data_IF_503478864746
#
_entry.id   IF_503478864746
#
_cell.length_a   1.000
_cell.length_b   1.000
_cell.length_c   1.000
_cell.angle_alpha   90.00
_cell.angle_beta   90.00
_cell.angle_gamma   90.00
#
_symmetry.space_group_name_H-M   'P 1'
#
loop_
_entity.id
_entity.type
_entity.pdbx_description
1 polymer ?
#
# COMPACT_ATOMS: atom_id res chain seq x y z
N UNK A 1 -21.96 13.34 9.80
CA UNK A 1 -22.86 14.46 10.58
C UNK A 1 -23.94 13.83 11.00
N UNK A 2 -24.57 13.68 9.09
CA UNK A 2 -26.40 13.04 9.20
C UNK A 2 -26.18 11.73 9.93
N UNK A 3 -25.22 10.43 9.84
CA UNK A 3 -25.69 9.71 10.71
C UNK A 3 -25.37 10.06 12.19
N UNK A 4 -24.47 10.62 12.15
CA UNK A 4 -24.04 11.36 13.89
C UNK A 4 -25.61 11.94 14.46
N UNK A 5 -26.38 12.92 13.73
CA UNK A 5 -27.41 13.28 14.43
C UNK A 5 -28.24 12.11 14.11
N UNK A 6 -28.56 10.91 13.71
CA UNK A 6 -29.20 9.85 13.40
C UNK A 6 -28.79 8.77 14.68
N UNK A 7 -27.67 8.94 15.13
CA UNK A 7 -26.72 7.95 16.22
C UNK A 7 -27.46 8.64 17.83
N UNK A 8 -27.41 9.93 16.99
CA UNK A 8 -27.60 10.83 18.85
C UNK A 8 -29.01 10.61 18.90
N UNK A 9 -29.86 10.62 18.19
CA UNK A 9 -31.49 10.99 18.12
C UNK A 9 -31.77 9.34 18.55
N UNK A 10 -31.70 8.45 17.90
CA UNK A 10 -32.00 7.34 18.42
C UNK A 10 -31.12 6.58 19.91
N UNK A 11 -29.71 7.64 20.36
CA UNK A 11 -29.40 7.30 21.89
C UNK A 11 -30.49 7.97 22.53
N UNK A 12 -31.16 9.63 22.14
CA UNK A 12 -31.69 10.09 22.99
C UNK A 12 -33.34 9.25 22.68
N UNK A 13 -33.72 8.78 22.40
CA UNK A 13 -35.49 7.85 21.89
C UNK A 13 -35.03 6.71 22.66
N UNK A 14 -34.09 5.97 23.41
CA UNK A 14 -33.87 4.71 23.85
C UNK A 14 -33.64 5.32 25.21
N UNK A 15 -32.58 6.22 26.00
CA UNK A 15 -32.84 6.65 27.13
C UNK A 15 -34.34 7.65 27.43
N UNK A 16 -35.05 8.06 26.63
CA UNK A 16 -36.34 8.59 26.93
C UNK A 16 -37.37 7.43 27.51
N UNK A 17 -37.06 6.42 26.25
CA UNK A 17 -37.73 4.82 26.70
C UNK A 17 -37.82 4.42 27.74
N UNK A 18 -36.08 4.25 28.34
CA UNK A 18 -35.56 3.47 29.43
C UNK A 18 -35.99 4.46 30.41
N UNK A 19 -36.39 5.91 30.35
CA UNK A 19 -36.78 6.87 31.72
C UNK A 19 -37.86 6.67 31.42
N UNK A 20 -38.81 5.85 30.58
CA UNK A 20 -40.42 6.27 30.74
C UNK A 20 -40.92 7.26 30.40
N UNK A 21 -40.30 7.70 29.56
CA UNK A 21 -40.71 9.67 29.22
C UNK A 21 -40.94 9.44 27.48
N UNK A 22 -41.08 8.76 27.43
CA UNK A 22 -40.93 8.63 25.47
C UNK A 22 -41.02 7.76 24.82
N UNK A 23 -41.18 7.64 23.45
CA UNK A 23 -40.74 6.03 22.60
C UNK A 23 -40.31 6.68 21.50
N UNK A 24 -39.86 5.70 20.59
CA UNK A 24 -38.64 5.83 19.61
C UNK A 24 -39.36 6.35 18.57
N UNK A 25 -38.70 7.89 17.82
CA UNK A 25 -39.55 8.27 16.43
C UNK A 25 -38.95 7.46 15.36
N UNK A 26 -39.82 6.15 14.88
CA UNK A 26 -39.69 5.40 13.85
C UNK A 26 -39.54 6.13 12.46
N UNK A 27 -40.77 7.01 12.51
CA UNK A 27 -40.67 8.59 11.37
C UNK A 27 -39.69 9.33 10.69
N UNK A 28 -39.21 9.94 11.94
CA UNK A 28 -37.66 10.75 11.72
C UNK A 28 -36.57 9.53 11.61
N UNK A 29 -36.35 8.54 12.22
CA UNK A 29 -35.20 7.46 11.89
C UNK A 29 -35.43 6.77 10.45
N UNK A 30 -37.09 6.50 9.78
CA UNK A 30 -36.89 5.96 8.45
C UNK A 30 -36.65 7.35 7.80
N UNK A 31 -36.66 9.04 7.93
CA UNK A 31 -36.84 9.78 6.97
C UNK A 31 -34.62 10.09 6.84
N UNK A 32 -34.32 10.23 8.25
CA UNK A 32 -32.80 9.61 8.05
C UNK A 32 -32.17 8.24 7.49
N UNK A 33 -32.35 7.35 7.64
CA UNK A 33 -32.73 6.21 6.42
C UNK A 33 -32.02 6.61 5.24
N UNK A 34 -33.46 7.15 4.66
CA UNK A 34 -34.02 7.20 3.25
C UNK A 34 -32.74 8.76 2.93
N UNK A 35 -32.39 9.33 3.56
CA UNK A 35 -31.96 10.31 3.32
C UNK A 35 -30.30 10.07 3.12
N UNK A 36 -29.79 8.88 4.14
CA UNK A 36 -28.20 8.19 3.71
C UNK A 36 -28.58 7.73 2.93
N UNK A 37 -29.61 6.40 2.67
CA UNK A 37 -29.47 6.27 1.20
C UNK A 37 -29.35 6.72 0.03
N UNK A 38 -29.85 7.74 -0.31
CA UNK A 38 -30.16 8.82 -1.11
C UNK A 38 -28.26 9.16 -1.02
N UNK A 39 -28.05 9.74 -0.17
CA UNK A 39 -26.69 9.71 -0.57
C UNK A 39 -25.59 8.87 -0.57
N UNK A 40 -26.12 7.86 -0.92
CA UNK A 40 -24.74 6.53 -0.82
C UNK A 40 -25.02 6.19 -2.21
N UNK A 41 -26.51 6.31 -2.86
CA UNK A 41 -26.76 5.94 -4.20
C UNK A 41 -26.01 7.30 -5.01
N UNK A 42 -25.94 8.31 -4.52
CA UNK A 42 -25.80 9.75 -5.41
C UNK A 42 -23.91 9.91 -5.04
N UNK A 43 -23.41 8.93 -3.77
CA UNK A 43 -21.91 8.69 -3.60
C UNK A 43 -21.15 7.98 -5.02
N UNK A 44 -22.51 6.94 -4.72
CA UNK A 44 -21.86 5.51 -6.01
C UNK A 44 -21.70 5.83 -7.35
N UNK A 45 -22.97 7.05 -7.29
CA UNK A 45 -22.95 7.44 -8.83
C UNK A 45 -21.71 8.35 -9.24
N UNK A 46 -21.07 9.47 -8.24
CA UNK A 46 -20.03 10.14 -8.18
C UNK A 46 -18.49 9.17 -8.54
N UNK A 47 -18.81 7.84 -7.36
CA UNK A 47 -17.54 6.98 -7.64
C UNK A 47 -17.45 6.51 -9.14
N UNK A 48 -18.71 5.96 -9.57
CA UNK A 48 -18.65 5.83 -11.32
C UNK A 48 -18.14 6.44 -12.17
N UNK A 49 -18.50 7.64 -12.03
CA UNK A 49 -18.27 8.67 -13.13
C UNK A 49 -17.11 8.90 -12.71
N UNK A 50 -16.59 9.10 -11.83
CA UNK A 50 -15.08 9.30 -11.51
C UNK A 50 -14.15 8.40 -11.81
N UNK A 51 -14.40 6.86 -11.47
CA UNK A 51 -13.75 6.09 -12.65
C UNK A 51 -13.51 5.71 -14.05
N UNK A 52 -14.74 6.35 -14.25
CA UNK A 52 -14.99 6.01 -15.78
C UNK A 52 -14.03 7.27 -16.54
N UNK A 53 -14.09 8.55 -15.91
CA UNK A 53 -13.54 9.82 -16.36
C UNK A 53 -11.34 9.48 -15.92
N UNK A 54 -11.61 8.93 -14.95
CA UNK A 54 -10.14 8.52 -14.93
C UNK A 54 -9.73 7.36 -15.37
N UNK A 55 -10.35 5.95 -16.15
CA UNK A 55 -10.22 4.81 -17.36
C UNK A 55 -9.97 5.53 -18.25
N UNK A 56 -10.35 6.85 -18.88
CA UNK A 56 -10.19 7.30 -19.90
C UNK A 56 -9.00 8.59 -19.89
N UNK A 57 -8.72 9.18 -18.83
CA UNK A 57 -7.53 10.27 -19.08
C UNK A 57 -6.38 9.43 -19.30
N UNK A 58 -6.31 7.79 -18.29
CA UNK A 58 -5.39 6.85 -18.00
C UNK A 58 -5.00 6.40 -19.39
N UNK A 59 -6.05 5.51 -20.42
CA UNK A 59 -5.78 5.57 -21.51
C UNK A 59 -5.11 6.41 -22.26
N UNK A 60 -5.50 7.14 -22.42
CA UNK A 60 -4.96 8.34 -23.18
C UNK A 60 -3.61 9.11 -23.14
N UNK A 61 -3.21 9.17 -21.61
CA UNK A 61 -1.96 9.20 -21.43
C UNK A 61 -0.91 8.09 -22.10
N UNK A 62 -1.21 6.58 -22.06
CA UNK A 62 -0.72 5.57 -21.99
C UNK A 62 -0.40 5.25 -23.84
N UNK A 63 -1.83 5.88 -24.95
CA UNK A 63 -1.43 6.13 -25.79
C UNK A 63 -0.66 7.07 -26.45
N UNK A 64 -0.33 8.30 -25.63
CA UNK A 64 0.69 9.29 -25.98
C UNK A 64 1.73 9.15 -25.71
N UNK A 65 2.10 8.23 -24.69
CA UNK A 65 3.57 7.78 -24.21
C UNK A 65 4.04 6.49 -25.05
N UNK A 66 3.13 5.76 -25.48
CA UNK A 66 3.32 4.52 -26.67
C UNK A 66 3.72 5.14 -27.82
N UNK A 67 2.57 5.93 -28.51
CA UNK A 67 3.27 6.92 -29.52
C UNK A 67 4.99 7.39 -29.57
N UNK A 68 4.89 8.31 -28.74
CA UNK A 68 6.15 9.20 -28.84
C UNK A 68 7.11 8.34 -28.14
N UNK A 69 7.44 7.18 -27.40
CA UNK A 69 8.11 5.78 -27.60
C UNK A 69 8.55 5.41 -28.58
N UNK A 70 7.66 4.88 -29.77
CA UNK A 70 7.63 4.44 -30.69
C UNK A 70 8.66 5.57 -32.09
N UNK A 71 7.87 6.72 -31.40
CA UNK A 71 8.64 7.69 -32.73
C UNK A 71 9.97 7.66 -32.34
N UNK A 72 10.34 8.11 -31.26
CA UNK A 72 11.50 7.83 -30.68
C UNK A 72 12.63 6.88 -31.04
N UNK A 73 12.22 5.82 -30.73
CA UNK A 73 12.39 4.02 -31.43
C UNK A 73 13.11 4.27 -32.34
N UNK A 74 12.17 4.64 -33.45
CA UNK A 74 12.26 5.10 -34.62
C UNK A 74 13.67 5.70 -35.37
N UNK A 75 14.09 6.80 -34.24
CA UNK A 75 14.87 7.75 -34.35
C UNK A 75 15.92 7.36 -33.95
N UNK A 76 16.41 6.38 -33.01
CA UNK A 76 17.48 5.79 -32.81
C UNK A 76 18.57 5.52 -33.20
N UNK A 77 19.82 5.30 -33.27
CA UNK A 77 20.86 4.94 -34.07
C UNK A 77 21.16 3.53 -33.75
N UNK A 78 21.30 2.93 -34.78
CA UNK A 78 21.56 1.51 -34.81
C UNK A 78 22.63 1.11 -33.68
N UNK A 79 23.36 1.84 -32.91
CA UNK A 79 24.14 1.29 -32.27
C UNK A 79 23.97 1.15 -30.84
N UNK A 80 22.46 1.47 -30.89
CA UNK A 80 21.40 1.18 -29.61
C UNK A 80 21.12 -0.39 -29.66
N UNK A 81 20.82 -0.87 -30.64
CA UNK A 81 20.12 -1.77 -30.90
C UNK A 81 21.25 -3.27 -30.95
N UNK A 82 22.03 -3.01 -31.40
CA UNK A 82 23.24 -3.79 -31.25
C UNK A 82 24.32 -4.17 -29.87
N UNK A 83 23.32 -3.38 -28.57
CA UNK A 83 23.32 -4.00 -27.39
C UNK A 83 22.31 -4.60 -26.48
N UNK A 84 21.12 -4.21 -27.06
CA UNK A 84 19.79 -4.94 -26.56
C UNK A 84 19.28 -5.53 -27.56
N UNK A 85 18.99 -6.74 -26.97
CA UNK A 85 18.13 -7.85 -27.27
C UNK A 85 16.81 -7.13 -27.89
N UNK A 86 16.23 -7.89 -28.80
CA UNK A 86 14.77 -7.64 -29.73
C UNK A 86 13.94 -7.55 -28.87
N UNK A 87 13.26 -8.81 -28.02
CA UNK A 87 12.74 -9.12 -26.88
C UNK A 87 12.84 -8.02 -25.77
N UNK A 88 13.84 -7.57 -25.45
CA UNK A 88 14.06 -6.48 -24.50
C UNK A 88 13.58 -5.27 -25.15
N UNK A 89 14.10 -4.62 -25.93
CA UNK A 89 12.89 -3.57 -26.89
C UNK A 89 11.48 -4.08 -26.76
N UNK A 90 10.73 -4.97 -27.29
CA UNK A 90 9.69 -5.00 -27.38
C UNK A 90 9.09 -5.38 -26.23
N UNK A 91 9.41 -5.61 -24.82
CA UNK A 91 9.15 -5.67 -23.43
C UNK A 91 8.68 -4.41 -23.19
N UNK A 92 9.46 -3.31 -23.34
CA UNK A 92 9.80 -2.12 -22.89
C UNK A 92 8.44 -1.05 -23.51
N UNK A 93 8.32 -1.75 -25.01
CA UNK A 93 7.18 -0.68 -25.66
C UNK A 93 5.88 -1.46 -24.76
N UNK A 94 5.52 -2.83 -24.43
CA UNK A 94 4.45 -3.01 -24.22
C UNK A 94 4.14 -3.51 -22.14
N UNK A 95 5.20 -3.90 -22.08
CA UNK A 95 4.99 -4.16 -20.53
C UNK A 95 5.32 -2.87 -19.69
N UNK A 96 6.30 -2.61 -19.63
CA UNK A 96 6.46 -0.92 -19.42
C UNK A 96 5.79 -0.08 -19.26
N UNK A 97 5.45 0.16 -20.54
CA UNK A 97 4.30 0.99 -20.58
C UNK A 97 2.85 0.65 -20.01
N UNK A 98 2.42 -0.50 -20.15
CA UNK A 98 0.89 -1.06 -19.28
C UNK A 98 1.66 -1.00 -17.90
N UNK A 99 2.23 -1.37 -17.70
CA UNK A 99 3.02 -0.68 -15.96
C UNK A 99 2.47 0.62 -15.77
N UNK A 100 3.44 1.58 -16.63
CA UNK A 100 3.28 2.73 -16.10
C UNK A 100 1.99 3.75 -16.19
N UNK A 101 0.99 3.00 -16.91
CA UNK A 101 -0.35 3.34 -17.43
C UNK A 101 -1.13 3.06 -16.44
N UNK A 102 -0.69 1.42 -15.80
CA UNK A 102 -1.53 1.39 -14.64
C UNK A 102 -1.54 2.43 -13.34
N UNK A 103 0.13 2.11 -13.30
CA UNK A 103 0.21 3.29 -12.07
C UNK A 103 -0.06 4.15 -12.09
N UNK A 104 -0.19 4.87 -13.32
CA UNK A 104 -0.46 6.67 -13.42
C UNK A 104 -2.29 6.61 -12.67
N UNK A 105 -3.40 5.73 -14.10
CA UNK A 105 -3.92 5.51 -13.28
C UNK A 105 -4.42 5.24 -11.95
N UNK A 106 -3.87 4.62 -11.42
CA UNK A 106 -4.09 3.99 -9.98
C UNK A 106 -3.67 5.18 -8.82
N UNK A 107 -2.51 5.64 -9.18
CA UNK A 107 -1.50 6.44 -8.18
C UNK A 107 -2.12 8.09 -8.63
N UNK A 108 -2.57 8.67 -9.75
CA UNK A 108 -2.55 9.53 -10.04
C UNK A 108 -4.55 9.29 -9.21
N UNK A 109 -5.41 8.91 -9.39
CA UNK A 109 -6.94 8.93 -8.66
C UNK A 109 -6.33 8.44 -7.27
N UNK A 110 -5.72 7.76 -6.52
CA UNK A 110 -5.63 7.94 -5.27
C UNK A 110 -5.09 8.94 -4.80
N UNK A 111 -4.21 9.72 -5.38
CA UNK A 111 -3.54 10.88 -4.49
C UNK A 111 -4.46 12.18 -4.57
N UNK A 112 -5.44 12.20 -5.70
CA UNK A 112 -6.29 13.02 -5.94
C UNK A 112 -7.67 12.91 -4.58
N UNK A 113 -7.94 11.54 -4.72
CA UNK A 113 -9.31 11.32 -3.44
C UNK A 113 -8.66 11.14 -2.12
N UNK A 114 -7.21 11.03 -2.35
CA UNK A 114 -6.48 11.06 -0.82
C UNK A 114 -6.63 12.29 -0.08
N UNK A 115 -6.34 13.52 -1.46
CA UNK A 115 -6.44 14.69 -1.01
C UNK A 115 -7.58 15.63 -0.76
N UNK A 116 -8.66 15.27 -1.33
CA UNK A 116 -10.23 15.70 -1.01
C UNK A 116 -10.64 14.97 0.25
N UNK A 117 -10.82 13.61 0.53
CA UNK A 117 -10.69 12.79 1.89
C UNK A 117 -9.82 13.78 3.04
N UNK A 118 -8.47 14.10 2.58
CA UNK A 118 -8.08 14.30 4.20
C UNK A 118 -8.36 15.84 4.49
N UNK A 119 -8.85 16.29 3.44
CA UNK A 119 -9.16 17.84 3.42
C UNK A 119 -10.74 17.96 3.62
N UNK A 120 -11.76 17.34 3.20
CA UNK A 120 -12.73 17.22 3.35
C UNK A 120 -12.95 16.79 4.67
N UNK A 121 -12.03 15.09 5.39
CA UNK A 121 -12.69 15.39 6.41
C UNK A 121 -11.89 16.41 7.95
N UNK A 122 -10.73 16.65 7.48
CA UNK A 122 -10.54 17.99 8.24
C UNK A 122 -11.43 19.05 8.47
N UNK A 123 -11.88 19.15 6.92
CA UNK A 123 -13.07 20.41 7.09
C UNK A 123 -14.03 20.19 7.98
N UNK A 124 -14.99 18.82 8.17
CA UNK A 124 -15.93 17.73 8.28
C UNK A 124 -15.39 17.82 10.21
N UNK A 125 -14.35 17.48 10.50
CA UNK A 125 -13.98 17.50 12.04
C UNK A 125 -13.77 18.91 12.18
N UNK A 126 -13.09 20.09 12.10
CA UNK A 126 -13.01 20.78 12.67
C UNK A 126 -15.14 21.72 12.51
N UNK A 127 -15.21 21.42 11.75
CA UNK A 127 -17.09 21.54 11.62
C UNK A 127 -17.75 21.45 12.89
N UNK A 128 -17.78 20.05 13.41
CA UNK A 128 -18.21 19.20 14.42
C UNK A 128 -17.39 19.71 16.31
N UNK A 129 -16.40 19.60 16.00
CA UNK A 129 -15.14 20.11 16.89
C UNK A 129 -13.75 20.62 16.68
N UNK A 130 -13.66 21.98 17.05
CA UNK A 130 -12.18 22.05 16.97
C UNK A 130 -11.44 21.54 17.78
N UNK A 131 -11.85 21.32 18.90
CA UNK A 131 -10.90 20.59 20.13
C UNK A 131 -10.61 19.31 20.46
N UNK A 132 -11.79 18.61 19.65
CA UNK A 132 -10.95 17.31 19.36
C UNK A 132 -10.58 17.01 18.07
N UNK A 133 -10.45 18.03 17.10
CA UNK A 133 -9.79 18.05 16.09
C UNK A 133 -8.74 18.35 16.02
N UNK A 134 -7.81 19.03 17.18
CA UNK A 134 -6.42 19.17 17.90
C UNK A 134 -6.14 18.06 18.12
N UNK A 135 -6.45 17.58 19.24
CA UNK A 135 -6.23 15.96 20.02
C UNK A 135 -5.85 15.40 18.82
N UNK A 136 -6.46 15.18 17.94
CA UNK A 136 -6.40 14.06 16.84
C UNK A 136 -5.63 14.71 15.82
N UNK A 137 -5.16 15.63 15.73
CA UNK A 137 -3.81 16.31 15.31
C UNK A 137 -2.39 16.13 15.96
N UNK A 138 -2.71 16.09 17.23
CA UNK A 138 -1.82 15.96 17.79
C UNK A 138 -0.85 14.06 17.78
N UNK A 139 -2.14 13.72 18.32
CA UNK A 139 -1.97 12.05 18.16
C UNK A 139 -1.60 11.31 16.98
N UNK A 140 -1.82 12.33 16.04
CA UNK A 140 -1.52 11.49 14.76
C UNK A 140 0.49 11.62 14.38
N UNK A 141 0.97 12.67 14.61
CA UNK A 141 2.33 13.00 14.50
C UNK A 141 3.10 12.22 15.86
N UNK A 142 2.66 11.77 16.92
CA UNK A 142 3.03 11.02 17.96
C UNK A 142 3.38 9.91 18.03
N UNK A 143 2.21 9.02 17.25
CA UNK A 143 1.72 7.85 17.06
C UNK A 143 3.27 7.69 15.42
N UNK A 144 3.08 8.87 14.83
CA UNK A 144 3.70 8.39 13.51
C UNK A 144 5.72 8.52 14.15
N UNK A 145 5.92 9.17 15.12
CA UNK A 145 7.17 9.21 15.88
C UNK A 145 7.55 7.66 16.59
N UNK A 146 6.08 7.23 17.44
CA UNK A 146 6.55 5.63 18.06
C UNK A 146 6.81 5.08 16.96
N UNK A 147 6.32 4.79 15.58
CA UNK A 147 6.46 3.92 14.43
C UNK A 147 7.57 3.89 13.89
N UNK A 148 7.87 5.32 13.94
CA UNK A 148 9.78 5.63 12.83
C UNK A 148 10.21 5.46 13.49
N UNK A 149 10.48 4.75 15.12
CA UNK A 149 11.08 4.20 15.71
C UNK A 149 11.39 2.95 15.66
N UNK A 150 10.39 2.26 15.81
CA UNK A 150 10.47 0.60 15.34
C UNK A 150 10.55 0.29 14.31
N UNK A 151 10.01 1.04 12.68
CA UNK A 151 10.39 1.13 11.42
C UNK A 151 12.26 1.11 11.17
N UNK A 152 12.75 2.12 11.77
CA UNK A 152 14.17 2.38 11.65
C UNK A 152 14.97 1.12 12.72
N UNK A 153 14.24 0.23 13.75
CA UNK A 153 15.22 -0.69 14.37
C UNK A 153 14.82 -1.59 13.59
N UNK A 154 13.78 -1.99 12.60
CA UNK A 154 13.24 -2.93 11.77
C UNK A 154 14.04 -3.27 10.85
N UNK A 155 14.10 -2.04 10.25
CA UNK A 155 15.25 -1.64 8.50
C UNK A 155 16.28 -2.26 9.29
N UNK A 156 17.28 -1.89 10.25
CA UNK A 156 18.24 -2.68 10.61
C UNK A 156 18.16 -4.38 10.21
N UNK A 157 17.36 -4.98 11.21
CA UNK A 157 17.36 -6.58 11.11
C UNK A 157 17.12 -6.78 9.64
N UNK A 158 16.14 -6.09 8.57
CA UNK A 158 15.70 -6.54 6.92
C UNK A 158 17.44 -6.06 6.36
N UNK A 159 18.01 -5.36 6.64
CA UNK A 159 19.46 -5.11 5.97
C UNK A 159 20.43 -6.59 5.96
N UNK A 160 20.18 -6.65 7.43
CA UNK A 160 21.05 -8.14 8.08
C UNK A 160 20.67 -9.02 7.21
N UNK A 161 19.11 -9.34 7.19
CA UNK A 161 18.70 -10.47 7.02
C UNK A 161 18.72 -10.45 4.76
N UNK A 162 18.82 -9.72 4.42
CA UNK A 162 18.92 -9.37 3.13
C UNK A 162 20.70 -9.92 2.64
N UNK A 163 21.59 -9.24 3.77
CA UNK A 163 23.18 -9.43 3.71
C UNK A 163 23.16 -10.85 4.23
N UNK A 164 22.49 -12.18 4.70
CA UNK A 164 22.79 -13.38 5.32
C UNK A 164 22.26 -14.47 4.48
N UNK A 165 20.67 -13.55 3.84
CA UNK A 165 19.94 -14.44 2.60
C UNK A 165 21.15 -14.69 1.10
N UNK A 166 22.10 -13.62 0.99
CA UNK A 166 22.92 -13.53 -0.14
C UNK A 166 23.92 -14.50 0.22
N UNK A 167 24.50 -14.44 1.65
CA UNK A 167 25.70 -15.20 2.06
C UNK A 167 25.48 -16.71 1.63
N UNK A 168 23.61 -16.98 2.43
CA UNK A 168 23.50 -18.36 2.62
C UNK A 168 23.25 -19.19 0.86
N UNK A 169 22.61 -18.42 0.04
CA UNK A 169 22.12 -18.44 -1.57
C UNK A 169 23.88 -18.47 -1.93
N UNK A 170 24.74 -17.71 -1.62
CA UNK A 170 26.11 -17.65 -2.36
C UNK A 170 27.00 -19.04 -1.85
N UNK A 171 26.52 -19.46 -0.78
CA UNK A 171 27.70 -20.83 -0.16
C UNK A 171 26.48 -21.93 -0.90
N UNK A 172 24.96 -21.78 -0.56
CA UNK A 172 24.70 -23.15 -1.62
C UNK A 172 24.94 -22.79 -3.15
N UNK A 173 25.50 -22.25 -4.06
CA UNK A 173 25.34 -21.91 -5.09
C UNK A 173 27.14 -22.64 -5.53
N UNK A 174 28.27 -22.26 -5.02
CA UNK A 174 29.22 -22.65 -4.77
C UNK A 174 29.15 -23.92 -4.34
N UNK A 175 28.59 -24.28 -3.48
CA UNK A 175 28.53 -25.96 -3.16
C UNK A 175 27.89 -26.77 -3.98
N UNK A 176 26.89 -26.68 -5.06
CA UNK A 176 26.23 -26.90 -6.06
C UNK A 176 27.18 -27.32 -7.11
N UNK A 177 27.96 -26.14 -7.43
CA UNK A 177 29.17 -25.86 -8.57
C UNK A 177 30.41 -26.68 -8.43
N UNK A 178 30.72 -26.48 -7.14
CA UNK A 178 31.71 -27.41 -6.76
C UNK A 178 31.49 -28.46 -6.07
N UNK A 179 30.00 -29.82 -6.48
CA UNK A 179 29.80 -30.69 -5.87
C UNK A 179 30.55 -32.01 -5.94
N UNK A 180 31.22 -32.38 -6.74
CA UNK A 180 32.33 -33.38 -7.56
C UNK A 180 33.50 -32.97 -6.28
N UNK A 181 34.36 -31.15 -6.41
CA UNK A 181 35.24 -31.10 -5.54
C UNK A 181 34.90 -31.44 -3.76
N UNK A 182 33.83 -30.66 -3.76
CA UNK A 182 33.06 -31.60 -2.25
C UNK A 182 33.35 -32.43 -1.71
N UNK A 183 32.97 -33.60 -2.94
CA UNK A 183 32.57 -34.69 -2.13
C UNK A 183 34.38 -35.98 -2.29
N UNK A 184 34.82 -35.29 -3.51
CA UNK A 184 36.04 -35.63 -3.58
C UNK A 184 36.94 -35.39 -2.04
N UNK A 185 36.87 -34.23 -1.60
CA UNK A 185 37.93 -33.87 -0.33
C UNK A 185 37.08 -34.47 1.24
N UNK A 186 35.87 -35.01 1.02
CA UNK A 186 34.72 -34.68 2.04
C UNK A 186 34.26 -33.94 2.98
N UNK A 187 34.46 -32.87 2.57
CA UNK A 187 34.41 -31.75 3.00
C UNK A 187 32.69 -31.38 3.25
N UNK A 188 31.81 -32.31 2.79
CA UNK A 188 30.34 -32.04 3.50
C UNK A 188 30.41 -31.71 4.79
N UNK A 189 30.40 -32.18 5.38
CA UNK A 189 30.47 -31.43 7.09
C UNK A 189 31.06 -30.25 7.57
N UNK A 190 31.83 -29.72 7.24
CA UNK A 190 32.46 -28.51 6.87
C UNK A 190 31.63 -27.47 6.39
N UNK A 191 31.39 -27.94 5.01
CA UNK A 191 30.10 -27.36 4.42
C UNK A 191 28.71 -27.10 5.46
N UNK A 192 28.59 -28.17 5.99
CA UNK A 192 27.79 -28.14 6.24
C UNK A 192 27.03 -27.06 7.55
N UNK A 193 28.74 -27.40 8.30
CA UNK A 193 28.27 -26.43 9.55
C UNK A 193 28.61 -24.82 9.14
N UNK A 194 29.46 -24.15 7.85
CA UNK A 194 29.27 -22.34 7.33
C UNK A 194 27.79 -22.51 7.09
N UNK A 195 27.21 -23.56 6.47
CA UNK A 195 26.06 -23.02 5.84
C UNK A 195 24.88 -22.80 7.38
N UNK A 196 25.20 -23.79 8.30
CA UNK A 196 23.92 -23.77 9.74
C UNK A 196 24.74 -22.05 10.33
N UNK A 197 25.84 -21.82 10.57
CA UNK A 197 26.38 -20.30 11.06
C UNK A 197 25.38 -19.57 10.54
N UNK A 198 25.60 -19.46 9.21
CA UNK A 198 24.82 -18.50 8.59
C UNK A 198 23.62 -18.20 8.35
N UNK A 199 23.04 -19.67 8.40
CA UNK A 199 21.31 -19.62 8.13
C UNK A 199 20.91 -19.33 9.95
N UNK A 200 21.84 -19.88 10.85
CA UNK A 200 21.25 -18.91 11.73
C UNK A 200 21.26 -17.57 12.06
N UNK A 201 22.05 -17.41 11.70
CA UNK A 201 22.39 -15.37 11.94
C UNK A 201 20.98 -14.90 10.86
N UNK A 202 20.88 -15.52 9.79
CA UNK A 202 18.97 -15.48 8.63
C UNK A 202 18.42 -15.48 9.88
N UNK A 203 18.19 -16.46 10.20
CA UNK A 203 16.65 -17.16 11.03
C UNK A 203 16.38 -15.84 12.15
N UNK A 204 17.96 -15.57 12.71
CA UNK A 204 17.58 -14.58 14.09
C UNK A 204 17.41 -13.25 13.59
N UNK A 205 17.61 -12.48 12.32
CA UNK A 205 17.65 -11.52 11.70
C UNK A 205 16.06 -11.42 11.66
N UNK A 206 15.67 -12.44 10.44
CA UNK A 206 14.31 -12.86 10.00
C UNK A 206 12.83 -12.74 11.26
N UNK A 207 13.55 -13.48 12.32
CA UNK A 207 12.46 -13.56 13.62
C UNK A 207 12.77 -11.95 13.88
N UNK A 208 13.26 -11.08 14.58
CA UNK A 208 13.82 -9.92 14.46
C UNK A 208 13.07 -8.96 14.11
N UNK A 209 13.09 -8.77 12.52
CA UNK A 209 12.65 -7.95 12.18
C UNK A 209 11.22 -7.98 11.40
N UNK A 210 10.87 -9.38 11.15
CA UNK A 210 9.08 -9.67 11.43
C UNK A 210 8.25 -9.50 13.02
N UNK A 211 9.57 -9.95 14.28
CA UNK A 211 8.42 -9.41 15.39
C UNK A 211 8.17 -7.85 15.00
N UNK A 212 9.20 -7.29 14.74
CA UNK A 212 9.11 -5.56 15.36
C UNK A 212 8.17 -5.11 13.83
N UNK A 213 7.88 -5.57 12.73
CA UNK A 213 6.86 -5.61 12.05
C UNK A 213 5.93 -5.76 12.45
N UNK A 214 5.57 -6.92 12.99
CA UNK A 214 3.92 -7.34 13.41
C UNK A 214 3.73 -6.65 14.55
N UNK A 215 4.32 -5.64 15.30
CA UNK A 215 4.11 -4.95 16.44
C UNK A 215 3.65 -3.34 15.68
N UNK A 216 4.33 -3.04 14.66
CA UNK A 216 3.41 -1.40 13.59
C UNK A 216 2.09 -1.91 12.97
N UNK A 217 1.57 -2.90 13.21
CA UNK A 217 -0.01 -3.41 12.59
C UNK A 217 -0.58 -3.45 13.90
N UNK A 218 -1.89 -2.12 13.83
CA UNK A 218 -2.91 -2.36 14.66
C UNK A 218 -3.69 -3.67 14.54
#
# INVERSE_FOLDING_TARGET
KILGNATTKLFEGVMAELNGSGSIDFEYIGRIALITLGLYLVSALFAYIQGWIMANVSTDIAYRFRRDLSEKMNRMPLRYFDGTTHGEVLSRITNDVDTLNQTLSQSLTQIITSLVTVVGVLIMMLSISWQMTLVALVVIPLSMVTVMLIVKQSQKFFKQQQEYLGHVNGHVEEMYSGHIVMKAFNGEAESIQKFDQSNNTLYDSAWKSQFLSGLMMP
#
